data_IF_298894564847
#
_entry.id   IF_298894564847
#
_cell.length_a   1.000
_cell.length_b   1.000
_cell.length_c   1.000
_cell.angle_alpha   90.00
_cell.angle_beta   90.00
_cell.angle_gamma   90.00
#
_symmetry.space_group_name_H-M   'P 1'
#
loop_
_entity.id
_entity.type
_entity.pdbx_description
1 polymer ?
#
# COMPACT_ATOMS: atom_id res chain seq x y z
N UNK A 1 36.20 -29.33 39.26
CA UNK A 1 36.14 -28.20 38.83
C UNK A 1 34.98 -28.50 37.54
N UNK A 2 33.72 -27.94 37.89
CA UNK A 2 32.87 -27.95 36.88
C UNK A 2 33.15 -26.18 35.91
N UNK A 3 33.41 -26.36 34.31
CA UNK A 3 33.25 -25.12 33.99
C UNK A 3 31.38 -24.96 33.11
N UNK A 4 31.11 -23.91 34.21
CA UNK A 4 30.31 -23.59 33.71
C UNK A 4 30.07 -22.86 32.24
N UNK A 5 29.85 -23.16 30.93
CA UNK A 5 29.41 -22.57 30.28
C UNK A 5 28.08 -21.55 29.49
N UNK A 6 28.49 -20.32 30.20
CA UNK A 6 27.26 -19.45 30.26
C UNK A 6 27.17 -18.93 28.43
N UNK A 7 25.95 -19.50 28.19
CA UNK A 7 25.46 -19.31 26.72
C UNK A 7 25.20 -18.09 26.83
N UNK A 8 25.54 -17.04 26.11
CA UNK A 8 24.83 -15.82 26.19
C UNK A 8 23.80 -15.77 24.93
N UNK A 9 22.25 -16.08 24.80
CA UNK A 9 21.71 -15.90 23.87
C UNK A 9 21.33 -14.34 23.48
N UNK A 10 22.41 -13.98 22.53
CA UNK A 10 21.78 -12.78 22.00
C UNK A 10 20.36 -13.06 21.24
N UNK A 11 19.61 -12.36 21.70
CA UNK A 11 17.67 -12.24 21.18
C UNK A 11 18.29 -11.29 20.79
N UNK A 12 18.37 -10.81 19.44
CA UNK A 12 18.42 -9.58 18.37
C UNK A 12 16.99 -9.45 18.32
N UNK A 13 16.26 -8.63 19.00
CA UNK A 13 15.12 -8.11 18.79
C UNK A 13 15.14 -7.30 17.55
N UNK A 14 14.43 -7.79 16.44
CA UNK A 14 14.29 -6.80 15.17
C UNK A 14 13.05 -5.67 15.71
N UNK A 15 13.82 -4.73 16.17
CA UNK A 15 12.57 -3.81 16.33
C UNK A 15 11.92 -3.40 15.28
N UNK A 16 11.17 -3.99 14.61
CA UNK A 16 10.45 -3.05 13.80
C UNK A 16 9.21 -1.96 14.08
N UNK A 17 10.33 -0.76 14.22
CA UNK A 17 9.78 0.17 14.49
C UNK A 17 8.52 0.81 13.43
N UNK A 18 7.47 0.63 14.41
CA UNK A 18 6.39 0.93 14.09
C UNK A 18 5.88 2.50 13.52
N UNK A 19 5.44 2.75 12.41
CA UNK A 19 5.17 3.86 11.71
C UNK A 19 3.95 4.81 12.67
N UNK A 20 5.09 5.86 13.19
CA UNK A 20 4.00 7.12 14.18
C UNK A 20 3.30 7.22 13.14
N UNK A 21 1.55 7.48 12.99
CA UNK A 21 0.28 8.02 12.75
C UNK A 21 0.73 9.63 12.33
N UNK A 22 0.79 9.91 13.47
CA UNK A 22 0.68 11.29 13.61
C UNK A 22 1.92 12.49 13.23
N UNK A 23 2.93 11.73 13.34
CA UNK A 23 4.48 12.05 12.62
C UNK A 23 3.96 12.52 10.60
N UNK A 24 2.91 11.42 9.82
CA UNK A 24 3.43 11.58 8.70
C UNK A 24 1.58 11.83 8.23
N UNK A 25 1.00 11.83 9.17
CA UNK A 25 -0.63 11.53 8.70
C UNK A 25 -1.44 12.79 9.55
N UNK A 26 -2.56 13.08 8.93
CA UNK A 26 -3.68 14.31 9.68
C UNK A 26 -4.69 12.83 9.61
N UNK A 27 -6.05 13.31 10.44
CA UNK A 27 -6.74 12.15 10.88
C UNK A 27 -7.99 12.95 9.51
N UNK A 28 -7.83 13.01 8.41
CA UNK A 28 -8.03 12.98 6.81
C UNK A 28 -7.88 11.46 6.06
N UNK A 29 -8.53 11.73 4.98
CA UNK A 29 -8.37 10.83 3.85
C UNK A 29 -7.92 11.56 2.69
N UNK A 30 -6.80 10.90 2.27
CA UNK A 30 -6.56 11.12 0.47
C UNK A 30 -7.07 10.05 -0.21
N UNK A 31 -7.85 9.82 -1.27
CA UNK A 31 -8.21 8.99 -1.98
C UNK A 31 -7.70 9.38 -3.77
N UNK A 32 -7.30 8.48 -4.05
CA UNK A 32 -6.23 8.51 -5.45
C UNK A 32 -7.19 7.98 -6.24
N UNK A 33 -7.77 8.28 -7.00
CA UNK A 33 -8.56 7.45 -8.48
C UNK A 33 -7.73 7.12 -9.71
N UNK A 34 -7.74 5.59 -10.17
CA UNK A 34 -7.10 5.46 -11.24
C UNK A 34 -8.38 4.95 -12.31
N UNK A 35 -7.62 5.01 -13.50
CA UNK A 35 -7.74 3.84 -14.48
C UNK A 35 -6.93 2.58 -14.40
N UNK A 36 -7.37 1.32 -14.60
CA UNK A 36 -6.76 0.34 -15.12
C UNK A 36 -7.31 -0.49 -16.11
N UNK A 37 -6.50 -0.22 -17.32
CA UNK A 37 -7.12 -0.61 -19.07
C UNK A 37 -6.04 -1.53 -19.11
N UNK A 38 -6.37 -2.38 -20.20
CA UNK A 38 -5.57 -3.24 -20.96
C UNK A 38 -6.87 -4.18 -21.70
N UNK A 39 -6.29 -5.25 -21.79
CA UNK A 39 -6.90 -6.77 -22.68
C UNK A 39 -6.25 -7.83 -21.87
N UNK A 40 -6.64 -8.83 -21.76
CA UNK A 40 -5.44 -10.64 -21.57
C UNK A 40 -4.67 -10.14 -21.34
N UNK A 41 -3.34 -9.60 -22.38
CA UNK A 41 -2.10 -9.69 -22.16
C UNK A 41 -1.55 -8.39 -22.10
N UNK A 42 -2.12 -7.45 -21.39
CA UNK A 42 -1.42 -5.98 -21.80
C UNK A 42 -2.36 -5.51 -20.62
N UNK A 43 -1.79 -4.28 -19.34
CA UNK A 43 -2.26 -4.07 -18.46
C UNK A 43 -1.83 -2.26 -18.43
N UNK A 44 -2.03 -1.11 -18.30
CA UNK A 44 -1.36 -0.07 -17.49
C UNK A 44 -2.78 0.51 -16.38
N UNK A 45 -1.37 0.91 -15.41
CA UNK A 45 -2.59 1.88 -14.64
C UNK A 45 -2.03 2.99 -14.31
N UNK A 46 -3.11 3.74 -14.72
CA UNK A 46 -2.97 5.36 -14.82
C UNK A 46 -3.39 6.23 -14.02
N UNK A 47 -2.86 7.32 -13.59
CA UNK A 47 -3.44 8.09 -12.46
C UNK A 47 -4.46 9.08 -13.00
N UNK A 48 -5.48 9.12 -12.36
CA UNK A 48 -6.46 10.50 -12.94
C UNK A 48 -6.82 11.45 -11.97
N UNK A 49 -6.69 11.63 -10.47
CA UNK A 49 -6.95 12.69 -10.19
C UNK A 49 -6.90 12.27 -8.15
N UNK A 50 -6.61 13.01 -7.64
CA UNK A 50 -6.75 13.01 -6.06
C UNK A 50 -8.17 14.11 -5.52
N UNK A 51 -8.25 13.24 -4.31
CA UNK A 51 -9.57 13.90 -3.64
C UNK A 51 -9.40 14.02 -2.34
N UNK A 52 -9.12 14.94 -1.64
CA UNK A 52 -9.38 15.12 0.36
C UNK A 52 -10.64 14.46 0.83
N UNK A 53 -10.69 14.06 1.55
CA UNK A 53 -11.99 13.31 2.27
C UNK A 53 -12.01 14.32 3.76
N UNK A 54 -13.13 14.10 4.43
CA UNK A 54 -13.42 14.62 5.55
C UNK A 54 -12.17 13.72 7.19
N UNK A 55 -12.60 12.37 6.82
CA UNK A 55 -11.65 11.90 8.14
C UNK A 55 -11.40 10.26 7.76
N UNK A 56 -10.56 10.09 8.17
CA UNK A 56 -9.88 8.54 8.12
C UNK A 56 -10.20 7.82 9.35
N UNK A 57 -10.78 6.46 8.24
CA UNK A 57 -11.55 5.68 9.23
C UNK A 57 -10.83 4.28 9.36
N UNK A 58 -9.52 4.19 8.45
CA UNK A 58 -8.69 3.04 8.55
C UNK A 58 -8.22 2.93 10.34
N UNK A 59 -6.93 2.08 9.69
CA UNK A 59 -6.09 1.78 11.30
C UNK A 59 -5.22 2.64 11.28
N UNK A 60 -4.91 3.24 12.61
CA UNK A 60 -3.52 4.30 13.05
C UNK A 60 -2.45 3.60 13.38
N UNK A 61 -2.32 2.29 13.40
CA UNK A 61 -1.64 1.45 13.91
C UNK A 61 -0.46 0.51 13.00
N UNK A 62 -1.21 0.04 12.55
CA UNK A 62 -0.88 -1.14 11.37
C UNK A 62 -1.11 -0.47 9.89
N UNK A 63 -0.09 0.55 9.48
CA UNK A 63 0.45 1.70 8.47
C UNK A 63 0.92 1.02 7.69
N UNK A 64 1.82 -0.49 7.40
CA UNK A 64 2.26 -1.37 6.72
C UNK A 64 1.70 -2.66 6.63
N UNK A 65 0.98 -3.29 5.26
CA UNK A 65 0.73 -4.13 5.10
C UNK A 65 1.18 -5.20 5.55
N UNK A 66 1.62 -6.33 6.00
CA UNK A 66 2.41 -7.31 6.58
C UNK A 66 1.87 -8.64 5.68
N UNK A 67 0.51 -9.05 5.27
CA UNK A 67 -0.20 -9.51 4.69
C UNK A 67 0.38 -10.23 3.66
N UNK A 68 0.38 -9.17 2.56
CA UNK A 68 0.66 -8.92 1.17
C UNK A 68 -0.63 -9.72 0.07
N UNK A 69 -1.57 -9.63 1.17
CA UNK A 69 -2.76 -10.33 -0.18
C UNK A 69 -3.23 -8.81 -1.04
N UNK A 70 -3.91 -9.72 -2.33
CA UNK A 70 -4.29 -9.04 -3.60
C UNK A 70 -3.04 -9.13 -4.20
N UNK A 71 -3.20 -8.56 -6.06
CA UNK A 71 -2.00 -8.81 -6.82
C UNK A 71 -1.62 -7.84 -7.16
N UNK A 72 -1.95 -6.47 -6.15
CA UNK A 72 -1.47 -5.17 -6.44
C UNK A 72 -1.07 -4.81 -5.08
N UNK A 73 -0.16 -3.68 -4.89
CA UNK A 73 0.11 -3.03 -3.74
C UNK A 73 1.10 -1.91 -3.81
N UNK A 74 0.00 -0.76 -3.26
CA UNK A 74 -0.08 0.78 -3.04
C UNK A 74 1.48 1.01 -1.63
N UNK A 75 2.17 1.30 -2.24
CA UNK A 75 3.04 1.86 -1.23
C UNK A 75 3.49 3.32 -1.33
N UNK A 76 3.58 4.10 -0.38
CA UNK A 76 3.74 5.63 0.08
C UNK A 76 4.82 5.39 0.70
N UNK A 77 5.84 6.27 0.50
CA UNK A 77 7.43 7.14 0.87
C UNK A 77 6.97 8.34 1.48
N UNK A 78 7.80 8.54 2.04
CA UNK A 78 8.28 10.21 2.44
C UNK A 78 9.15 10.82 1.40
N UNK A 79 9.22 11.80 0.40
CA UNK A 79 9.76 11.97 -0.51
C UNK A 79 11.12 12.42 0.04
N UNK A 80 11.31 13.33 1.51
CA UNK A 80 12.25 13.55 2.08
C UNK A 80 13.59 12.48 2.17
N UNK A 81 13.03 11.29 2.41
CA UNK A 81 13.90 10.23 2.70
C UNK A 81 14.05 8.80 2.59
N UNK A 82 12.80 8.69 1.65
CA UNK A 82 12.28 7.51 0.76
C UNK A 82 11.54 6.59 2.00
N UNK A 83 11.41 6.77 3.05
CA UNK A 83 11.07 5.90 4.27
C UNK A 83 9.75 5.20 3.38
N UNK A 84 9.42 4.23 3.86
CA UNK A 84 7.71 3.48 3.58
C UNK A 84 7.72 3.43 4.75
N UNK A 85 6.37 4.85 4.87
CA UNK A 85 5.45 4.84 5.49
C UNK A 85 3.95 4.69 5.61
N UNK A 86 3.31 3.92 4.43
CA UNK A 86 2.15 3.30 4.61
C UNK A 86 2.09 2.48 3.44
N UNK A 87 1.75 0.94 3.30
CA UNK A 87 1.15 0.54 2.33
C UNK A 87 0.11 -0.34 2.52
N UNK A 88 -0.71 -0.99 1.22
CA UNK A 88 -1.69 -1.91 1.35
C UNK A 88 -1.89 -2.81 0.02
N UNK A 89 -1.60 -4.10 0.35
CA UNK A 89 -2.71 -4.72 -0.87
C UNK A 89 -4.26 -4.73 -1.28
N UNK A 90 -4.04 -4.88 -2.58
CA UNK A 90 -5.29 -4.74 -3.14
C UNK A 90 -5.51 -5.68 -4.57
N UNK A 91 -6.45 -5.92 -4.69
CA UNK A 91 -6.97 -6.00 -6.57
C UNK A 91 -7.99 -5.23 -7.10
N UNK A 92 -8.52 -5.69 -8.33
CA UNK A 92 -9.12 -4.75 -8.91
C UNK A 92 -10.06 -5.69 -9.89
N UNK A 93 -11.23 -5.07 -10.37
CA UNK A 93 -11.75 -5.26 -11.40
C UNK A 93 -11.51 -6.11 -12.43
N UNK A 94 -10.69 -4.82 -12.97
CA UNK A 94 -9.78 -5.49 -14.78
C UNK A 94 -8.83 -7.07 -14.32
N UNK A 95 -8.69 -7.25 -13.28
CA UNK A 95 -8.37 -8.39 -12.54
C UNK A 95 -8.74 -9.52 -13.41
N UNK A 96 -10.35 -9.33 -12.61
CA UNK A 96 -11.19 -10.06 -12.78
C UNK A 96 -11.99 -10.76 -14.19
N UNK A 97 -11.76 -9.47 -14.71
CA UNK A 97 -12.18 -9.53 -15.95
C UNK A 97 -11.43 -10.15 -17.10
N UNK A 98 -10.03 -9.99 -16.79
CA UNK A 98 -8.86 -9.92 -17.58
C UNK A 98 -9.23 -11.93 -18.12
N UNK A 99 -9.62 -12.05 -17.44
CA UNK A 99 -9.80 -13.97 -16.89
C UNK A 99 -10.81 -14.64 -17.93
N UNK A 100 -11.55 -13.63 -18.57
CA UNK A 100 -12.79 -14.06 -19.15
C UNK A 100 -12.28 -14.33 -21.11
N UNK A 101 -13.22 -14.78 -21.38
CA UNK A 101 -13.21 -15.06 -23.30
C UNK A 101 -12.93 -13.59 -23.21
N UNK A 102 -13.75 -12.51 -23.28
CA UNK A 102 -14.05 -11.03 -23.87
C UNK A 102 -12.85 -10.20 -23.83
N UNK A 103 -11.62 -10.86 -23.25
CA UNK A 103 -10.40 -9.85 -22.35
C UNK A 103 -9.15 -10.18 -23.46
N UNK A 104 -9.84 -11.05 -24.20
CA UNK A 104 -8.83 -11.46 -25.97
C UNK A 104 -8.90 -10.73 -27.07
N UNK A 105 -10.33 -9.93 -26.86
CA UNK A 105 -10.61 -9.88 -28.37
C UNK A 105 -11.00 -8.18 -27.85
N UNK A 106 -10.99 -7.40 -26.67
CA UNK A 106 -11.55 -6.14 -26.33
C UNK A 106 -10.60 -5.62 -25.61
N UNK A 107 -10.10 -4.31 -25.44
CA UNK A 107 -9.75 -3.45 -24.26
C UNK A 107 -10.37 -3.02 -23.63
N UNK A 108 -10.91 -2.92 -22.16
CA UNK A 108 -11.48 -2.10 -21.41
C UNK A 108 -10.96 -1.30 -20.46
N UNK A 109 -11.24 0.08 -20.17
CA UNK A 109 -10.90 0.15 -18.85
C UNK A 109 -11.80 0.26 -17.58
N UNK A 110 -11.15 0.20 -16.27
CA UNK A 110 -11.50 -0.03 -15.12
C UNK A 110 -11.04 1.17 -14.46
N UNK A 111 -12.36 1.94 -13.65
CA UNK A 111 -12.44 3.12 -12.96
C UNK A 111 -11.80 2.50 -11.27
N UNK A 112 -10.74 2.93 -10.86
CA UNK A 112 -10.39 2.07 -8.80
C UNK A 112 -10.01 3.46 -8.41
N UNK A 113 -10.35 3.08 -7.20
CA UNK A 113 -10.12 4.18 -5.86
C UNK A 113 -9.23 3.42 -4.84
N UNK A 114 -8.32 4.22 -4.68
CA UNK A 114 -7.59 3.63 -3.48
C UNK A 114 -7.54 4.56 -1.98
N UNK A 115 -7.55 4.07 -0.80
CA UNK A 115 -7.66 5.63 0.16
C UNK A 115 -6.22 5.25 1.19
N UNK A 116 -5.69 6.55 1.49
CA UNK A 116 -4.62 6.38 2.42
C UNK A 116 -5.18 7.52 3.23
N UNK A 117 -4.10 7.24 4.78
CA UNK A 117 -4.52 8.62 5.47
C UNK A 117 -3.90 9.80 5.24
N UNK A 118 -4.16 11.13 4.92
CA UNK A 118 -3.67 12.18 4.18
C UNK A 118 -2.61 12.82 4.84
N UNK A 119 -1.70 12.75 3.84
CA UNK A 119 0.04 13.02 4.55
C UNK A 119 0.12 14.31 4.60
N UNK A 120 0.93 14.75 5.67
CA UNK A 120 1.49 16.40 5.82
C UNK A 120 2.39 16.43 5.64
N UNK A 121 3.17 16.44 4.44
CA UNK A 121 4.30 16.24 3.38
C UNK A 121 4.28 16.04 2.35
N UNK A 122 4.69 15.83 1.80
CA UNK A 122 4.85 15.66 -0.02
C UNK A 122 5.71 14.17 -0.02
N UNK A 123 4.80 13.34 -0.99
CA UNK A 123 4.73 11.64 -0.81
C UNK A 123 4.64 11.37 -2.00
N UNK A 124 5.59 9.72 -2.51
CA UNK A 124 5.88 9.62 -3.44
C UNK A 124 4.77 8.33 -3.46
N UNK A 125 4.30 8.20 -4.49
CA UNK A 125 3.49 6.83 -4.83
C UNK A 125 3.81 5.85 -5.78
#
# INVERSE_FOLDING_TARGET
MKKIILLFLLYSSFIFSQINFEEYFTNETLRLDFYHTGNKDNEIISFEKLVKEPFWAGSKKNLIDTFNYGNYMLKVYDETNNKLIYSRGFSTLFQEWQTTEEAKNVWRSFEGSLILPFPKKSIKV
#
